data_IF_967816953563
#
_entry.id   IF_967816953563
#
_cell.length_a   1.000
_cell.length_b   1.000
_cell.length_c   1.000
_cell.angle_alpha   90.00
_cell.angle_beta   90.00
_cell.angle_gamma   90.00
#
_symmetry.space_group_name_H-M   'P 1'
#
loop_
_entity.id
_entity.type
_entity.pdbx_description
1 polymer ?
#
# COMPACT_ATOMS: atom_id res chain seq x y z
N UNK A 1 -12.86 -5.73 -5.79
CA UNK A 1 -11.87 -4.95 -4.91
C UNK A 1 -11.45 -5.01 -3.31
N UNK A 2 -11.85 -5.67 -3.08
CA UNK A 2 -11.43 -6.36 -1.58
C UNK A 2 -10.28 -7.03 -2.04
N UNK A 3 -10.19 -8.26 -2.99
CA UNK A 3 -8.89 -8.34 -2.67
C UNK A 3 -8.05 -8.38 -4.25
N UNK A 4 -8.06 -7.12 -4.73
CA UNK A 4 -7.08 -6.84 -6.13
C UNK A 4 -6.09 -6.48 -5.47
N UNK A 5 -5.76 -5.39 -4.31
CA UNK A 5 -4.42 -5.06 -3.87
C UNK A 5 -3.63 -6.21 -3.39
N UNK A 6 -4.36 -7.47 -2.94
CA UNK A 6 -3.85 -8.66 -1.86
C UNK A 6 -3.38 -9.22 -3.41
N UNK A 7 -4.32 -9.47 -4.16
CA UNK A 7 -3.50 -10.27 -5.73
C UNK A 7 -2.54 -9.41 -5.97
N UNK A 8 -2.24 -7.81 -6.23
CA UNK A 8 -1.14 -7.69 -6.60
C UNK A 8 -0.13 -7.50 -5.70
N UNK A 9 0.20 -7.86 -4.42
CA UNK A 9 1.21 -8.05 -3.41
C UNK A 9 1.58 -9.60 -4.27
N UNK A 10 0.61 -10.56 -4.03
CA UNK A 10 0.68 -11.94 -4.16
C UNK A 10 1.43 -12.39 -5.48
N UNK A 11 1.20 -11.26 -6.56
CA UNK A 11 2.29 -11.66 -7.85
C UNK A 11 3.33 -11.44 -7.75
N UNK A 12 3.61 -10.46 -7.25
CA UNK A 12 4.79 -9.42 -6.89
C UNK A 12 6.17 -10.48 -5.99
N UNK A 13 5.73 -11.02 -4.70
CA UNK A 13 5.97 -12.22 -4.88
C UNK A 13 6.43 -13.56 -5.21
N UNK A 14 5.21 -13.97 -6.07
CA UNK A 14 5.65 -14.99 -6.77
C UNK A 14 6.78 -14.28 -8.00
N UNK A 15 6.61 -13.32 -8.46
CA UNK A 15 7.99 -12.67 -9.23
C UNK A 15 9.23 -12.56 -8.65
N UNK A 16 9.21 -12.34 -7.47
CA UNK A 16 10.77 -12.71 -6.47
C UNK A 16 10.90 -13.86 -6.54
N UNK A 17 10.68 -14.91 -6.21
CA UNK A 17 10.59 -16.15 -5.73
C UNK A 17 11.17 -16.66 -6.95
N UNK A 18 10.54 -16.46 -8.42
CA UNK A 18 10.79 -16.87 -9.59
C UNK A 18 12.39 -16.35 -9.76
N UNK A 19 11.78 -15.02 -9.92
CA UNK A 19 13.66 -14.31 -10.30
C UNK A 19 14.55 -15.29 -9.11
N UNK A 20 14.79 -15.40 -8.02
CA UNK A 20 15.53 -16.29 -6.79
C UNK A 20 15.69 -17.65 -7.72
N UNK A 21 14.63 -18.12 -8.37
CA UNK A 21 15.13 -19.61 -8.68
C UNK A 21 15.87 -19.47 -9.70
N UNK A 22 15.80 -18.45 -10.90
CA UNK A 22 16.24 -17.94 -11.98
C UNK A 22 17.91 -17.81 -11.94
N UNK A 23 18.19 -17.06 -10.88
CA UNK A 23 19.68 -16.58 -10.17
C UNK A 23 20.96 -17.90 -10.36
N UNK A 24 20.60 -18.95 -9.51
CA UNK A 24 21.46 -20.09 -9.96
C UNK A 24 21.92 -20.39 -11.71
N UNK A 25 21.00 -19.99 -12.59
CA UNK A 25 20.95 -20.31 -13.89
C UNK A 25 21.49 -19.32 -14.18
N UNK A 26 21.25 -17.96 -14.86
CA UNK A 26 21.24 -16.90 -14.89
C UNK A 26 21.73 -15.89 -13.75
N UNK A 27 22.87 -15.29 -13.43
CA UNK A 27 22.70 -14.36 -11.95
C UNK A 27 22.09 -12.91 -12.47
N UNK A 28 22.47 -12.79 -13.57
CA UNK A 28 22.25 -11.53 -14.26
C UNK A 28 20.69 -11.18 -14.31
N UNK A 29 19.81 -12.00 -15.22
CA UNK A 29 18.43 -12.00 -15.85
C UNK A 29 17.66 -12.25 -14.46
N UNK A 30 18.09 -13.56 -13.28
CA UNK A 30 18.00 -13.23 -12.26
C UNK A 30 17.50 -11.74 -11.08
N UNK A 31 18.77 -11.71 -11.03
CA UNK A 31 18.72 -10.12 -10.38
C UNK A 31 18.36 -8.86 -10.49
N UNK A 32 17.96 -8.78 -12.31
CA UNK A 32 17.40 -7.92 -12.93
C UNK A 32 15.66 -8.08 -12.34
N UNK A 33 14.87 -8.88 -12.84
CA UNK A 33 13.65 -9.64 -12.59
C UNK A 33 13.41 -9.29 -10.44
N UNK A 34 14.22 -9.71 -10.56
CA UNK A 34 14.11 -9.46 -8.81
C UNK A 34 13.76 -7.79 -8.34
N UNK A 35 14.78 -7.40 -9.09
CA UNK A 35 14.78 -5.73 -8.77
C UNK A 35 13.57 -5.07 -9.30
N UNK A 36 13.47 -5.31 -10.64
CA UNK A 36 12.32 -5.10 -11.27
C UNK A 36 10.88 -5.30 -10.49
N UNK A 37 10.94 -6.56 -10.21
CA UNK A 37 9.70 -6.78 -9.20
C UNK A 37 9.36 -6.57 -8.47
N UNK A 38 10.69 -5.71 -7.37
CA UNK A 38 10.47 -5.17 -5.74
C UNK A 38 10.34 -3.35 -6.28
N UNK A 39 10.80 -3.05 -7.62
CA UNK A 39 10.17 -2.18 -7.82
C UNK A 39 8.76 -1.85 -8.32
N UNK A 40 8.36 -2.62 -9.11
CA UNK A 40 6.99 -2.44 -9.45
C UNK A 40 6.50 -2.58 -7.88
N UNK A 41 6.11 -3.63 -6.83
CA UNK A 41 6.21 -4.06 -5.54
C UNK A 41 5.53 -1.90 -5.35
N UNK A 42 7.09 -1.31 -5.01
CA UNK A 42 6.85 -0.74 -3.72
C UNK A 42 6.49 0.91 -4.86
N UNK A 43 6.43 0.64 -6.56
CA UNK A 43 5.91 1.82 -7.03
C UNK A 43 4.60 1.91 -7.23
N UNK A 44 4.21 0.44 -7.36
CA UNK A 44 2.82 0.52 -7.85
C UNK A 44 1.57 -0.23 -6.49
N UNK A 45 2.40 -1.00 -5.75
CA UNK A 45 1.47 -1.09 -5.02
C UNK A 45 1.25 -0.23 -4.01
N UNK A 46 2.09 0.46 -3.49
CA UNK A 46 2.04 1.52 -2.75
C UNK A 46 0.79 2.74 -2.91
N UNK A 47 0.81 3.59 -3.96
CA UNK A 47 0.19 4.05 -4.28
C UNK A 47 -1.45 4.02 -4.18
N UNK A 48 -1.65 2.46 -4.94
CA UNK A 48 -2.27 1.92 -4.77
C UNK A 48 -3.17 1.58 -3.44
N UNK A 49 -2.07 1.51 -2.79
CA UNK A 49 -2.66 0.73 -1.06
C UNK A 49 -3.31 2.23 -0.69
N UNK A 50 -2.24 3.36 -0.71
CA UNK A 50 -2.55 4.49 0.05
C UNK A 50 -3.94 4.93 -0.69
N UNK A 51 -4.48 5.12 -2.04
CA UNK A 51 -5.37 5.41 -2.64
C UNK A 51 -6.67 4.38 -2.00
N UNK A 52 -6.56 3.65 -1.94
CA UNK A 52 -7.67 2.89 -1.69
C UNK A 52 -8.08 2.74 0.05
N UNK A 53 -7.12 3.08 0.82
CA UNK A 53 -6.97 3.93 2.00
C UNK A 53 -7.94 4.65 2.19
N UNK A 54 -7.84 6.06 1.36
CA UNK A 54 -7.93 7.18 1.48
C UNK A 54 -9.67 7.75 0.51
N UNK A 55 -9.89 6.83 -0.29
CA UNK A 55 -10.92 6.71 -0.91
C UNK A 55 -12.37 7.05 -0.06
N UNK A 56 -12.28 7.08 1.63
CA UNK A 56 -13.65 7.13 1.57
C UNK A 56 -13.27 8.27 3.26
N UNK A 57 -11.86 8.76 3.40
CA UNK A 57 -11.85 9.63 4.28
C UNK A 57 -11.48 11.15 3.56
N UNK A 58 -12.39 12.16 4.28
CA UNK A 58 -11.93 13.28 4.25
C UNK A 58 -10.66 14.08 4.66
N UNK A 59 -9.95 14.61 4.31
CA UNK A 59 -8.35 15.32 5.11
C UNK A 59 -9.19 15.81 6.41
N UNK A 60 -10.17 17.03 6.43
CA UNK A 60 -10.63 18.14 7.18
C UNK A 60 -11.17 17.58 8.63
N UNK A 61 -11.50 16.14 8.23
CA UNK A 61 -11.88 15.50 9.65
C UNK A 61 -10.53 14.98 10.62
N UNK A 62 -9.51 15.08 9.67
CA UNK A 62 -8.53 14.69 10.66
C UNK A 62 -7.80 16.19 10.86
N UNK A 63 -7.81 17.46 10.35
CA UNK A 63 -7.68 18.45 10.93
C UNK A 63 -8.26 19.36 12.22
N UNK A 64 -7.50 20.05 13.05
CA UNK A 64 -7.70 20.26 14.28
C UNK A 64 -8.28 22.20 14.16
N UNK A 65 -9.01 21.92 13.15
CA UNK A 65 -10.78 22.85 12.83
C UNK A 65 -10.74 23.10 14.36
N UNK A 66 -11.60 24.68 14.29
CA UNK A 66 -12.48 24.96 15.67
C UNK A 66 -13.85 24.09 15.88
N UNK A 67 -14.17 23.50 14.87
CA UNK A 67 -15.44 22.78 14.50
C UNK A 67 -15.29 21.98 15.19
N UNK A 68 -13.66 21.04 14.68
CA UNK A 68 -13.80 19.62 14.67
C UNK A 68 -13.25 19.54 16.92
N UNK A 69 -13.09 20.16 17.23
CA UNK A 69 -12.38 20.53 18.83
C UNK A 69 -13.69 20.93 19.62
N UNK A 70 -14.63 21.43 18.85
CA UNK A 70 -15.77 21.60 19.33
C UNK A 70 -16.55 20.50 19.44
N UNK A 71 -16.79 19.67 18.14
CA UNK A 71 -17.19 18.52 18.13
C UNK A 71 -17.06 17.43 18.99
N UNK A 72 -15.44 17.21 19.81
CA UNK A 72 -14.47 16.38 20.18
C UNK A 72 -15.32 16.67 21.99
N UNK A 73 -15.40 18.18 22.51
CA UNK A 73 -15.65 18.24 23.82
C UNK A 73 -17.19 18.46 23.78
N UNK A 74 -17.86 18.18 23.20
CA UNK A 74 -19.56 18.21 22.76
C UNK A 74 -19.70 16.61 23.14
N UNK A 75 -18.65 15.83 22.46
CA UNK A 75 -18.32 14.32 22.95
C UNK A 75 -18.55 13.93 24.17
N UNK A 76 -17.54 14.41 24.60
CA UNK A 76 -16.81 14.37 26.20
C UNK A 76 -17.93 14.64 27.08
N UNK A 77 -18.51 15.88 26.93
CA UNK A 77 -19.14 16.53 28.22
C UNK A 77 -20.70 15.73 27.92
N UNK A 78 -21.03 14.71 26.72
CA UNK A 78 -22.69 14.24 26.51
C UNK A 78 -22.39 12.58 27.07
N UNK A 79 -21.23 12.28 27.54
CA UNK A 79 -20.62 11.01 27.79
C UNK A 79 -20.48 11.13 30.02
#
# INVERSE_FOLDING_TARGET
MKYFLQFLVLSSIIGICYGLYLKPVNPQNGDLLVGLSLVLLIFITMPIFIYRRWKNKDVKDYMLTKENIEKMRDYNDSK
#
